data_IF_697569382683
#
_entry.id   IF_697569382683
#
_cell.length_a   1.000
_cell.length_b   1.000
_cell.length_c   1.000
_cell.angle_alpha   90.00
_cell.angle_beta   90.00
_cell.angle_gamma   90.00
#
_symmetry.space_group_name_H-M   'P 1'
#
loop_
_entity.id
_entity.type
_entity.pdbx_description
1 polymer ?
#
# COMPACT_ATOMS: atom_id res chain seq x y z
N UNK A 1 -24.82 23.76 -26.72
CA UNK A 1 -25.00 22.84 -25.50
C UNK A 1 -26.67 22.43 -25.11
N UNK A 2 -26.81 21.86 -24.54
CA UNK A 2 -28.37 20.95 -24.60
C UNK A 2 -29.52 21.12 -23.14
N UNK A 3 -30.13 21.62 -23.23
CA UNK A 3 -31.33 21.31 -22.15
C UNK A 3 -32.05 20.83 -22.50
N UNK A 4 -32.13 19.99 -20.57
CA UNK A 4 -33.43 19.02 -20.79
C UNK A 4 -34.67 19.04 -20.85
N UNK A 5 -35.58 18.92 -21.66
CA UNK A 5 -36.94 19.31 -21.39
C UNK A 5 -37.78 18.18 -20.85
N UNK A 6 -37.92 16.62 -20.71
CA UNK A 6 -38.12 15.34 -19.96
C UNK A 6 -37.59 14.97 -18.85
N UNK A 7 -38.21 13.93 -18.53
CA UNK A 7 -37.79 13.33 -16.92
C UNK A 7 -36.21 12.75 -17.12
N UNK A 8 -35.83 13.32 -16.12
CA UNK A 8 -33.93 12.53 -16.09
C UNK A 8 -33.94 11.26 -16.35
N UNK A 9 -33.02 10.85 -17.27
CA UNK A 9 -33.32 10.00 -17.62
C UNK A 9 -34.48 9.21 -19.44
N UNK A 10 -34.94 10.35 -19.91
CA UNK A 10 -36.06 10.30 -20.75
C UNK A 10 -34.68 10.16 -22.21
N UNK A 11 -33.58 11.04 -21.95
CA UNK A 11 -33.10 11.35 -23.60
C UNK A 11 -33.33 12.55 -23.96
N UNK A 12 -34.57 13.16 -23.60
CA UNK A 12 -35.18 14.29 -24.10
C UNK A 12 -34.69 15.50 -23.85
N UNK A 13 -33.98 16.12 -25.24
CA UNK A 13 -33.32 17.75 -24.97
C UNK A 13 -33.84 18.39 -26.07
N UNK A 14 -33.25 19.68 -25.78
CA UNK A 14 -33.49 21.12 -27.17
C UNK A 14 -31.65 21.82 -26.75
N UNK A 15 -31.54 21.88 -28.21
CA UNK A 15 -30.30 22.81 -28.34
C UNK A 15 -30.66 24.37 -27.90
N UNK A 16 -29.51 25.39 -27.15
CA UNK A 16 -29.64 26.06 -26.15
C UNK A 16 -28.25 26.76 -26.51
N UNK A 17 -28.43 28.46 -26.58
CA UNK A 17 -27.05 29.05 -27.00
C UNK A 17 -26.35 29.00 -25.19
N UNK A 18 -24.74 29.62 -25.48
CA UNK A 18 -24.10 29.37 -24.46
C UNK A 18 -24.47 29.98 -23.40
N UNK A 19 -25.28 31.46 -23.66
CA UNK A 19 -25.21 32.56 -22.72
C UNK A 19 -26.67 31.87 -22.17
N UNK A 20 -27.41 31.43 -22.78
CA UNK A 20 -28.50 30.18 -21.84
C UNK A 20 -28.27 29.82 -20.60
N UNK A 21 -27.48 28.62 -21.23
CA UNK A 21 -26.85 27.36 -20.57
C UNK A 21 -25.98 28.21 -19.67
N UNK A 22 -25.26 28.94 -19.82
CA UNK A 22 -24.16 29.81 -18.75
C UNK A 22 -25.06 30.15 -17.35
N UNK A 23 -26.22 31.19 -17.94
CA UNK A 23 -26.84 31.62 -16.82
C UNK A 23 -27.58 31.29 -16.21
N UNK A 24 -28.29 30.09 -16.86
CA UNK A 24 -28.92 28.73 -16.47
C UNK A 24 -27.83 28.50 -14.87
N UNK A 25 -26.67 27.65 -15.08
CA UNK A 25 -26.03 27.23 -14.16
C UNK A 25 -25.46 28.21 -13.25
N UNK A 26 -25.35 29.49 -13.29
CA UNK A 26 -24.60 30.59 -12.91
C UNK A 26 -25.47 30.92 -12.15
N UNK A 27 -26.98 31.61 -11.91
CA UNK A 27 -27.71 31.53 -11.22
C UNK A 27 -28.21 30.90 -9.94
N UNK A 28 -28.53 29.39 -10.95
CA UNK A 28 -28.12 28.13 -9.69
C UNK A 28 -27.27 28.36 -8.35
N UNK A 29 -26.23 28.23 -8.86
CA UNK A 29 -24.78 28.01 -8.08
C UNK A 29 -24.45 29.73 -7.39
N UNK A 30 -25.04 30.71 -7.89
CA UNK A 30 -25.09 31.93 -7.04
C UNK A 30 -25.52 31.83 -6.12
N UNK A 31 -26.70 31.25 -6.25
CA UNK A 31 -27.92 31.05 -4.76
C UNK A 31 -27.51 30.21 -4.13
N UNK A 32 -26.47 29.62 -4.41
CA UNK A 32 -26.40 28.03 -3.71
C UNK A 32 -25.13 28.92 -2.76
N UNK A 33 -24.23 29.18 -3.56
CA UNK A 33 -23.14 30.41 -2.71
C UNK A 33 -23.39 31.01 -1.70
N UNK A 34 -24.37 31.82 -2.19
CA UNK A 34 -24.59 33.11 -1.08
C UNK A 34 -25.96 32.33 0.08
N UNK A 35 -26.29 31.09 0.04
CA UNK A 35 -26.95 30.98 1.36
C UNK A 35 -26.20 29.84 1.90
N UNK A 36 -25.57 28.58 1.49
CA UNK A 36 -24.71 27.95 2.03
C UNK A 36 -23.78 27.13 0.65
N UNK A 37 -22.92 27.56 0.23
CA UNK A 37 -21.60 26.63 -0.20
C UNK A 37 -21.48 25.25 -0.16
N UNK A 38 -21.59 24.44 0.75
CA UNK A 38 -21.97 23.65 1.17
C UNK A 38 -22.56 22.38 0.59
N UNK A 39 -23.79 23.14 0.17
CA UNK A 39 -24.65 21.95 -0.53
C UNK A 39 -24.32 22.11 -1.91
N UNK A 40 -23.03 22.23 -2.53
CA UNK A 40 -22.66 22.24 -3.57
C UNK A 40 -21.58 21.13 -3.26
N UNK A 41 -22.08 19.49 -4.06
CA UNK A 41 -21.03 18.68 -4.13
C UNK A 41 -20.72 18.69 -5.28
N UNK A 42 -19.32 18.51 -5.54
CA UNK A 42 -18.60 18.80 -6.89
C UNK A 42 -17.58 17.35 -7.12
N UNK A 43 -18.23 16.81 -8.16
CA UNK A 43 -17.33 15.44 -8.27
C UNK A 43 -16.76 15.44 -9.78
N UNK A 44 -15.29 15.29 -9.54
CA UNK A 44 -14.81 15.46 -11.48
C UNK A 44 -14.29 14.40 -12.59
N UNK A 45 -14.60 13.03 -11.52
CA UNK A 45 -14.27 11.75 -12.19
C UNK A 45 -12.96 11.66 -12.28
N UNK A 46 -12.15 10.88 -12.97
CA UNK A 46 -10.65 11.18 -13.42
C UNK A 46 -10.32 12.60 -14.32
N UNK A 47 -9.82 13.37 -12.98
CA UNK A 47 -10.07 14.47 -13.60
C UNK A 47 -8.20 14.63 -13.83
N UNK A 48 -7.42 15.49 -14.72
CA UNK A 48 -6.04 15.49 -14.87
C UNK A 48 -5.77 16.79 -14.39
N UNK A 49 -6.99 17.82 -13.97
CA UNK A 49 -6.79 19.29 -13.77
C UNK A 49 -7.04 19.30 -12.22
N UNK A 50 -7.29 18.52 -11.59
CA UNK A 50 -7.70 18.47 -9.96
C UNK A 50 -7.16 19.68 -9.37
N UNK A 51 -5.71 20.64 -9.58
CA UNK A 51 -5.51 21.63 -8.96
C UNK A 51 -6.50 22.87 -9.21
N UNK A 52 -7.12 22.92 -10.73
CA UNK A 52 -8.29 23.82 -10.90
C UNK A 52 -9.11 23.43 -10.40
N UNK A 53 -9.95 22.47 -10.11
CA UNK A 53 -11.08 22.12 -10.12
C UNK A 53 -11.56 22.03 -8.48
N UNK A 54 -10.21 21.22 -7.60
CA UNK A 54 -10.16 21.87 -6.80
C UNK A 54 -10.05 23.63 -5.84
N UNK A 55 -8.58 24.45 -6.57
CA UNK A 55 -9.35 25.50 -6.37
C UNK A 55 -10.52 25.88 -6.61
N UNK A 56 -10.61 25.91 -7.65
CA UNK A 56 -12.46 26.30 -7.82
C UNK A 56 -13.47 25.78 -7.13
N UNK A 57 -13.40 24.35 -6.20
CA UNK A 57 -14.65 24.23 -5.71
C UNK A 57 -14.21 25.09 -3.91
N UNK A 58 -13.03 25.64 -3.38
CA UNK A 58 -12.31 25.91 -2.42
C UNK A 58 -12.99 27.52 -2.39
N UNK A 59 -12.35 27.95 -4.08
CA UNK A 59 -13.02 29.77 -4.14
C UNK A 59 -14.51 29.79 -4.28
N UNK A 60 -15.21 28.41 -4.67
CA UNK A 60 -16.75 28.14 -4.34
C UNK A 60 -17.51 28.71 -2.92
N UNK A 61 -16.39 27.75 -2.47
CA UNK A 61 -16.69 27.93 0.00
C UNK A 61 -17.32 26.53 -0.12
N UNK A 62 -17.17 25.50 -1.12
CA UNK A 62 -17.99 23.89 -0.91
C UNK A 62 -16.52 23.27 -0.66
N UNK A 63 -16.66 22.81 0.70
CA UNK A 63 -16.18 21.60 1.24
C UNK A 63 -16.20 20.24 0.69
N UNK A 64 -17.62 20.12 -0.05
CA UNK A 64 -17.68 18.95 -0.29
C UNK A 64 -17.41 18.68 -1.99
N UNK A 65 -15.92 18.53 -2.35
CA UNK A 65 -15.51 18.50 -3.37
C UNK A 65 -14.48 16.59 -3.52
N UNK A 66 -15.01 16.26 -4.96
CA UNK A 66 -13.81 14.79 -4.47
C UNK A 66 -13.57 14.32 -6.22
N UNK A 67 -12.56 13.64 -6.44
CA UNK A 67 -12.39 13.29 -7.91
C UNK A 67 -12.65 11.42 -7.21
N UNK A 68 -12.22 10.81 -8.63
CA UNK A 68 -11.89 8.99 -8.38
C UNK A 68 -11.18 9.02 -7.68
N UNK A 69 -10.42 8.93 -6.95
CA UNK A 69 -9.20 8.71 -6.16
C UNK A 69 -9.67 7.75 -4.88
N UNK A 70 -10.55 8.35 -4.19
CA UNK A 70 -10.86 7.36 -3.30
C UNK A 70 -11.59 6.45 -3.87
N UNK A 71 -12.09 6.18 -5.26
CA UNK A 71 -12.16 4.87 -5.30
C UNK A 71 -11.21 3.83 -6.14
N UNK A 72 -10.21 4.61 -6.33
CA UNK A 72 -8.64 3.41 -7.55
C UNK A 72 -7.80 3.54 -6.84
N UNK A 73 -7.31 4.57 -6.17
CA UNK A 73 -5.79 4.37 -5.48
C UNK A 73 -5.90 5.31 -4.36
N UNK A 74 -5.91 5.83 -3.11
CA UNK A 74 -6.13 6.09 -2.00
C UNK A 74 -5.61 5.24 -0.75
N UNK A 75 -6.03 3.57 -0.90
CA UNK A 75 -5.43 2.74 -0.14
C UNK A 75 -4.12 2.46 -0.89
N UNK A 76 -3.81 2.35 -1.80
CA UNK A 76 -2.39 2.62 -2.11
C UNK A 76 -1.42 4.08 -1.50
N UNK A 77 -1.92 5.24 -1.96
CA UNK A 77 -1.38 6.32 -0.66
C UNK A 77 -1.77 6.39 0.34
N UNK A 78 -2.76 5.56 0.84
CA UNK A 78 -2.66 5.56 2.52
C UNK A 78 -1.62 4.57 2.65
N UNK A 79 -1.35 2.98 2.67
CA UNK A 79 -0.35 2.34 2.90
C UNK A 79 1.26 3.32 2.83
N UNK A 80 1.84 4.01 1.59
CA UNK A 80 2.73 4.58 1.47
C UNK A 80 2.98 5.72 2.42
N UNK A 81 1.42 6.01 3.05
CA UNK A 81 1.85 7.19 4.12
C UNK A 81 2.08 6.72 5.40
N UNK A 82 1.27 5.45 5.91
CA UNK A 82 1.69 4.49 6.87
C UNK A 82 3.52 4.56 6.84
N UNK A 83 3.70 3.52 5.86
CA UNK A 83 4.85 2.57 5.92
C UNK A 83 5.88 3.47 5.60
N UNK A 84 6.40 4.27 4.65
CA UNK A 84 7.62 5.11 4.30
C UNK A 84 7.37 6.61 4.75
N UNK A 85 6.43 7.24 5.34
CA UNK A 85 6.47 8.47 5.29
C UNK A 85 5.72 9.11 4.63
N UNK A 86 5.13 8.98 3.19
CA UNK A 86 4.99 9.83 2.19
C UNK A 86 3.60 8.93 1.76
N UNK A 87 2.65 9.91 0.44
CA UNK A 87 2.01 8.71 -0.43
C UNK A 87 2.84 8.28 -1.45
N UNK A 88 3.16 7.69 -1.99
CA UNK A 88 3.76 7.44 -3.47
C UNK A 88 2.54 7.13 -4.32
N UNK A 89 2.22 7.96 -5.33
CA UNK A 89 1.68 8.07 -6.65
C UNK A 89 2.43 6.72 -7.82
N UNK A 90 1.79 5.83 -8.54
CA UNK A 90 1.93 4.76 -9.48
C UNK A 90 2.94 5.29 -10.61
N UNK A 91 3.77 5.69 -10.37
CA UNK A 91 5.07 6.39 -10.82
C UNK A 91 6.71 5.46 -11.24
N UNK A 92 6.78 4.75 -9.50
CA UNK A 92 7.62 3.95 -9.80
C UNK A 92 7.75 3.05 -10.55
N UNK A 93 8.69 3.12 -11.60
CA UNK A 93 8.78 1.98 -12.69
C UNK A 93 9.82 0.69 -12.16
N UNK A 94 9.32 -0.49 -11.96
CA UNK A 94 10.40 -1.41 -12.06
C UNK A 94 12.11 -1.18 -12.76
N UNK A 95 12.91 -1.78 -12.10
CA UNK A 95 14.05 -1.71 -12.80
C UNK A 95 13.97 -2.98 -13.81
N UNK A 96 13.22 -2.60 -14.61
CA UNK A 96 13.18 -3.85 -15.88
C UNK A 96 14.17 -4.40 -15.99
N UNK A 97 15.52 -3.78 -16.25
CA UNK A 97 16.73 -4.63 -16.60
C UNK A 97 17.64 -5.09 -15.39
N UNK A 98 17.23 -4.87 -14.38
CA UNK A 98 17.74 -6.11 -12.75
C UNK A 98 16.95 -7.04 -12.68
N UNK A 99 15.88 -6.68 -12.60
CA UNK A 99 14.52 -7.75 -11.95
C UNK A 99 14.55 -8.92 -12.07
N UNK A 100 14.95 -9.99 -11.73
CA UNK A 100 15.17 -11.33 -11.83
C UNK A 100 13.74 -12.44 -11.42
N UNK A 101 12.91 -11.63 -10.26
CA UNK A 101 11.31 -12.36 -10.05
C UNK A 101 11.03 -11.24 -9.97
N UNK A 102 9.44 -11.14 -10.67
CA UNK A 102 8.74 -9.55 -10.99
C UNK A 102 7.22 -10.36 -10.59
N UNK A 103 6.56 -10.40 -9.38
CA UNK A 103 4.87 -10.48 -8.82
C UNK A 103 4.13 -9.51 -8.96
N UNK A 104 3.41 -9.58 -10.11
CA UNK A 104 2.38 -8.58 -10.31
C UNK A 104 1.17 -9.27 -9.05
N UNK A 105 0.73 -8.32 -8.65
CA UNK A 105 -0.81 -8.38 -7.65
C UNK A 105 -2.00 -7.48 -8.03
N UNK A 106 -2.85 -8.49 -8.30
CA UNK A 106 -4.09 -7.88 -8.28
C UNK A 106 -4.25 -6.34 -9.95
N UNK A 107 -3.17 -6.54 -10.55
CA UNK A 107 -3.29 -5.55 -11.53
C UNK A 107 -4.07 -5.90 -12.61
N UNK A 108 -5.34 -4.81 -12.91
CA UNK A 108 -6.12 -5.29 -13.80
C UNK A 108 -5.54 -4.89 -15.12
N UNK A 109 -6.10 -5.95 -16.15
CA UNK A 109 -5.89 -5.95 -17.68
C UNK A 109 -6.01 -4.84 -18.18
N UNK A 110 -4.85 -4.37 -18.79
CA UNK A 110 -4.70 -3.46 -19.63
C UNK A 110 -5.06 -1.71 -19.10
N UNK A 111 -5.01 -1.96 -17.99
CA UNK A 111 -4.99 -1.01 -17.19
C UNK A 111 -4.22 0.31 -16.67
N UNK A 112 -3.03 -0.89 -16.99
CA UNK A 112 -1.52 0.29 -17.08
C UNK A 112 -1.14 -0.05 -18.20
N UNK A 113 -0.10 1.68 -18.42
CA UNK A 113 -0.08 1.92 -19.70
C UNK A 113 0.71 1.06 -21.00
N UNK A 114 1.13 1.47 -21.80
CA UNK A 114 1.76 0.56 -22.82
C UNK A 114 3.30 0.02 -22.46
N UNK A 115 4.41 0.95 -21.42
CA UNK A 115 5.37 0.84 -20.44
C UNK A 115 5.50 -0.23 -19.54
N UNK A 116 4.09 -1.18 -19.06
CA UNK A 116 4.32 -2.22 -18.54
C UNK A 116 4.18 -3.47 -19.54
N UNK A 117 3.83 -2.94 -20.32
CA UNK A 117 3.97 -4.58 -21.56
C UNK A 117 5.27 -4.77 -22.39
N UNK A 118 6.08 -3.86 -22.28
CA UNK A 118 7.27 -3.15 -22.94
C UNK A 118 8.21 -3.45 -21.95
N UNK A 119 7.92 -3.42 -20.63
CA UNK A 119 8.79 -4.05 -18.73
C UNK A 119 8.51 -5.52 -19.36
N UNK A 120 7.67 -6.44 -19.04
CA UNK A 120 7.43 -7.76 -19.02
C UNK A 120 8.04 -8.56 -20.03
N UNK A 121 7.95 -7.59 -21.51
CA UNK A 121 8.71 -8.00 -23.03
C UNK A 121 10.06 -8.26 -22.29
N UNK A 122 11.05 -7.54 -21.79
CA UNK A 122 11.92 -7.23 -21.61
C UNK A 122 12.58 -8.66 -20.13
N UNK A 123 11.63 -7.97 -19.31
CA UNK A 123 12.05 -10.01 -18.50
C UNK A 123 11.59 -10.72 -19.01
N UNK A 124 10.79 -10.93 -19.36
CA UNK A 124 10.79 -12.31 -20.49
C UNK A 124 11.81 -13.24 -20.94
N UNK A 125 12.47 -11.68 -22.33
CA UNK A 125 13.26 -12.16 -23.04
C UNK A 125 14.43 -12.52 -22.39
N UNK A 126 14.84 -11.93 -21.30
CA UNK A 126 16.36 -12.27 -20.43
C UNK A 126 15.80 -13.34 -19.29
N UNK A 127 14.73 -14.36 -19.83
CA UNK A 127 14.33 -15.40 -18.80
C UNK A 127 14.25 -14.85 -17.02
N UNK A 128 13.55 -13.92 -17.11
CA UNK A 128 13.38 -13.37 -15.48
C UNK A 128 11.93 -13.75 -15.14
N UNK A 129 11.59 -14.07 -14.67
CA UNK A 129 10.14 -15.23 -13.90
C UNK A 129 9.25 -14.07 -13.67
N UNK A 130 8.24 -14.30 -13.96
CA UNK A 130 6.86 -13.70 -13.81
C UNK A 130 5.72 -14.01 -13.17
N UNK A 131 5.47 -13.83 -12.10
CA UNK A 131 4.22 -14.20 -11.01
C UNK A 131 2.93 -13.15 -11.31
N UNK A 132 1.55 -13.54 -11.68
CA UNK A 132 1.04 -13.26 -11.28
C UNK A 132 0.12 -13.56 -10.01
N UNK A 133 -0.39 -12.70 -9.00
CA UNK A 133 -1.46 -12.94 -8.30
C UNK A 133 -2.72 -12.05 -8.23
N UNK A 134 -3.72 -12.91 -9.19
CA UNK A 134 -5.57 -12.25 -9.85
C UNK A 134 -5.98 -13.21 -9.62
N UNK A 135 -7.36 -12.87 -9.36
CA UNK A 135 -8.38 -13.74 -9.43
C UNK A 135 -8.91 -14.53 -10.77
N UNK A 136 -8.79 -13.69 -11.56
CA UNK A 136 -8.38 -13.67 -13.31
C UNK A 136 -7.34 -13.60 -14.02
N UNK A 137 -7.12 -14.88 -15.32
CA UNK A 137 -6.13 -15.65 -15.76
C UNK A 137 -6.35 -14.73 -17.23
N UNK A 138 -6.51 -13.47 -17.32
CA UNK A 138 -6.42 -12.24 -18.43
C UNK A 138 -5.49 -11.19 -18.88
N UNK A 139 -5.27 -11.01 -19.67
CA UNK A 139 -4.23 -10.04 -19.86
C UNK A 139 -2.66 -10.39 -19.66
N UNK A 140 -2.32 -9.37 -18.58
CA UNK A 140 -0.82 -9.80 -18.09
C UNK A 140 -0.87 -11.11 -17.79
N UNK A 141 -2.02 -11.80 -16.76
CA UNK A 141 -2.05 -12.79 -15.61
C UNK A 141 -1.69 -13.52 -17.13
N UNK A 142 -1.94 -14.12 -18.39
CA UNK A 142 -2.34 -14.93 -19.24
C UNK A 142 -0.85 -15.24 -20.11
N UNK A 143 -0.36 -14.20 -19.98
CA UNK A 143 1.46 -14.27 -20.11
C UNK A 143 2.46 -14.65 -19.22
N UNK A 144 2.19 -14.33 -17.32
CA UNK A 144 2.70 -14.77 -16.49
C UNK A 144 3.41 -16.09 -16.23
N UNK A 145 4.50 -16.63 -15.93
CA UNK A 145 5.00 -17.83 -16.39
C UNK A 145 3.97 -19.00 -15.35
N UNK A 146 4.12 -18.18 -14.00
CA UNK A 146 2.80 -18.62 -13.06
C UNK A 146 1.75 -17.70 -13.36
N UNK A 147 0.38 -18.63 -12.99
CA UNK A 147 -0.80 -18.10 -12.56
C UNK A 147 -1.57 -18.01 -11.31
N UNK A 148 -1.58 -17.24 -10.60
CA UNK A 148 -1.95 -17.78 -8.89
C UNK A 148 -3.70 -16.78 -8.97
N UNK A 149 -4.28 -18.22 -8.77
CA UNK A 149 -5.99 -17.58 -8.98
C UNK A 149 -6.07 -17.58 -7.22
N UNK A 150 -5.88 -16.66 -6.89
CA UNK A 150 -6.27 -15.87 -5.19
C UNK A 150 -7.92 -15.52 -5.39
N UNK A 151 -8.28 -16.01 -4.28
CA UNK A 151 -9.71 -15.40 -3.52
C UNK A 151 -9.61 -14.12 -3.26
N UNK A 152 -10.42 -13.44 -4.07
CA UNK A 152 -10.36 -12.16 -4.10
C UNK A 152 -10.39 -11.65 -2.27
N UNK A 153 -9.58 -10.55 -2.07
CA UNK A 153 -9.45 -9.84 -0.75
C UNK A 153 -9.42 -10.86 0.52
N UNK A 154 -7.95 -11.59 -0.18
CA UNK A 154 -7.40 -12.54 1.14
C UNK A 154 -5.49 -12.35 0.19
N UNK A 155 -5.27 -11.62 -0.17
CA UNK A 155 -3.49 -11.07 -0.76
C UNK A 155 -3.01 -10.98 0.85
N UNK A 156 -3.49 -9.98 1.40
CA UNK A 156 -2.81 -10.14 2.97
C UNK A 156 -2.52 -11.29 3.89
N UNK A 157 -3.51 -12.68 3.22
CA UNK A 157 -3.22 -13.88 4.41
C UNK A 157 -2.29 -14.45 2.96
N UNK A 158 -2.03 -14.37 1.83
CA UNK A 158 -1.47 -15.05 1.19
C UNK A 158 0.32 -14.18 1.31
N UNK A 159 0.76 -13.26 1.27
CA UNK A 159 1.83 -12.45 1.91
C UNK A 159 2.04 -12.99 3.20
N UNK A 160 1.39 -12.86 4.22
CA UNK A 160 1.78 -12.99 5.58
C UNK A 160 2.41 -14.75 5.58
N UNK A 161 1.84 -15.82 4.89
CA UNK A 161 2.40 -17.09 4.95
C UNK A 161 4.11 -17.05 3.90
N UNK A 162 3.87 -16.22 3.02
CA UNK A 162 5.33 -16.38 2.87
C UNK A 162 6.00 -15.43 3.77
N UNK A 163 5.82 -14.47 4.38
CA UNK A 163 6.89 -13.86 5.73
C UNK A 163 7.06 -15.08 6.54
N UNK A 164 5.80 -16.04 7.23
CA UNK A 164 6.09 -17.08 7.98
C UNK A 164 7.27 -17.95 7.53
N UNK A 165 6.88 -18.25 6.01
CA UNK A 165 7.91 -19.19 5.74
C UNK A 165 9.34 -18.48 5.74
N UNK A 166 9.52 -17.29 5.63
CA UNK A 166 11.00 -16.57 4.71
C UNK A 166 11.04 -16.74 6.56
N UNK A 167 10.40 -15.97 7.69
CA UNK A 167 10.99 -15.61 8.97
C UNK A 167 11.67 -17.15 9.23
N UNK A 168 10.93 -17.88 9.19
CA UNK A 168 11.12 -19.86 9.84
C UNK A 168 12.24 -19.93 9.05
N UNK A 169 12.57 -19.83 7.46
CA UNK A 169 13.86 -20.15 6.89
C UNK A 169 15.13 -19.46 7.51
N UNK A 170 14.98 -18.11 7.74
CA UNK A 170 16.28 -17.57 8.47
C UNK A 170 16.49 -16.50 6.97
N UNK A 171 15.75 -16.69 5.78
CA UNK A 171 15.90 -15.59 5.02
C UNK A 171 14.92 -14.96 5.04
N UNK A 172 15.80 -13.30 5.48
CA UNK A 172 15.03 -12.10 5.46
C UNK A 172 16.71 -11.48 5.74
N UNK A 173 16.36 -10.30 4.92
CA UNK A 173 17.81 -9.40 4.98
C UNK A 173 17.77 -8.41 6.60
N UNK A 174 18.38 -8.94 7.20
CA UNK A 174 18.89 -8.37 8.81
C UNK A 174 19.35 -7.03 8.71
N UNK A 175 20.21 -6.91 7.51
CA UNK A 175 21.22 -5.75 7.10
C UNK A 175 20.13 -4.38 6.92
N UNK A 176 19.22 -4.74 5.73
CA UNK A 176 18.53 -4.13 5.26
C UNK A 176 17.31 -3.33 6.87
N UNK A 177 16.47 -4.38 7.42
CA UNK A 177 15.58 -3.98 8.61
C UNK A 177 16.93 -3.06 9.57
N UNK A 178 17.83 -3.29 9.89
CA UNK A 178 18.71 -2.42 10.69
C UNK A 178 18.68 -0.80 10.23
N UNK A 179 19.07 -0.41 9.03
CA UNK A 179 19.41 0.68 8.46
C UNK A 179 18.14 1.12 8.20
N UNK A 180 17.15 0.79 7.43
CA UNK A 180 16.15 1.53 6.78
C UNK A 180 14.57 1.46 7.37
N UNK A 181 14.63 0.48 8.47
CA UNK A 181 13.35 0.35 8.97
C UNK A 181 13.29 0.66 10.36
N UNK A 182 11.86 0.57 11.02
CA UNK A 182 11.78 0.94 12.47
C UNK A 182 11.88 -0.68 13.39
N UNK A 183 12.35 -1.51 12.36
CA UNK A 183 12.59 -3.02 13.10
C UNK A 183 13.46 -2.99 14.73
N UNK A 184 14.45 -2.11 14.61
CA UNK A 184 15.11 -1.88 16.33
C UNK A 184 14.29 -1.26 17.09
N UNK A 185 13.50 -0.51 16.52
CA UNK A 185 12.74 0.99 17.89
C UNK A 185 12.58 -0.39 19.00
N UNK A 186 12.16 0.36 20.19
CA UNK A 186 11.50 -0.63 20.93
C UNK A 186 9.72 0.00 21.52
N UNK A 187 9.11 -0.92 22.11
CA UNK A 187 7.74 -0.74 22.11
C UNK A 187 7.44 -1.39 23.19
N UNK A 188 7.04 -0.76 23.59
CA UNK A 188 5.88 -1.07 25.39
C UNK A 188 4.85 -2.35 25.32
N UNK A 189 5.24 -3.07 25.85
CA UNK A 189 4.25 -4.62 26.53
C UNK A 189 3.88 -4.58 27.82
N UNK A 190 2.85 -4.03 27.97
CA UNK A 190 2.66 -4.23 29.57
C UNK A 190 1.23 -3.73 29.40
N UNK A 191 0.57 -4.98 29.09
CA UNK A 191 -1.25 -5.16 28.46
C UNK A 191 -1.73 -4.15 29.98
N UNK A 192 -3.12 -3.60 29.39
CA UNK A 192 -3.48 -2.54 30.16
C UNK A 192 -2.82 -0.92 30.62
N UNK A 193 -1.88 -0.96 30.71
CA UNK A 193 -1.02 0.28 30.55
C UNK A 193 -1.48 1.81 29.28
N UNK A 194 -1.48 2.84 29.74
CA UNK A 194 -1.81 3.43 28.57
C UNK A 194 -1.10 3.65 27.57
N UNK A 195 0.17 3.57 27.71
CA UNK A 195 1.30 3.29 26.71
C UNK A 195 1.59 1.80 26.19
N UNK A 196 0.74 1.11 26.15
CA UNK A 196 0.77 -0.61 26.08
C UNK A 196 0.76 -0.06 24.44
N UNK A 197 1.90 -0.71 23.88
CA UNK A 197 1.99 -0.83 22.12
C UNK A 197 2.73 -0.02 21.33
N UNK A 198 2.95 1.49 22.43
CA UNK A 198 3.72 2.69 21.84
C UNK A 198 5.20 2.44 21.63
N UNK A 199 6.07 3.00 20.86
CA UNK A 199 7.23 3.54 20.86
C UNK A 199 7.51 4.02 21.99
N UNK A 200 8.58 3.59 22.97
CA UNK A 200 9.81 3.90 24.17
C UNK A 200 10.34 5.27 23.00
N UNK A 201 10.09 6.44 23.88
CA UNK A 201 11.02 7.59 23.22
C UNK A 201 11.56 7.96 24.43
N UNK A 202 12.71 8.76 24.45
CA UNK A 202 13.39 9.66 25.30
C UNK A 202 12.88 11.14 25.42
N UNK A 203 13.04 11.99 26.21
CA UNK A 203 12.78 13.40 26.78
C UNK A 203 12.80 14.23 25.28
N UNK A 204 13.10 14.12 24.59
CA UNK A 204 12.92 14.62 23.33
C UNK A 204 12.08 14.35 22.22
N UNK A 205 11.52 13.44 22.48
CA UNK A 205 10.62 12.79 21.78
C UNK A 205 11.42 11.15 20.77
N UNK A 206 12.73 11.46 20.80
CA UNK A 206 13.56 10.43 19.59
C UNK A 206 12.55 8.76 20.17
N UNK A 207 12.57 7.98 19.49
CA UNK A 207 12.63 6.73 19.51
C UNK A 207 13.56 5.99 20.30
N UNK A 208 13.57 5.14 20.85
CA UNK A 208 14.57 4.20 21.21
C UNK A 208 14.85 2.95 21.14
N UNK A 209 16.30 2.24 20.48
CA UNK A 209 16.78 0.98 20.34
C UNK A 209 17.28 0.40 21.50
N UNK A 210 17.61 -0.38 21.78
CA UNK A 210 18.06 -1.35 22.88
C UNK A 210 19.96 -1.72 22.92
N UNK A 211 20.83 -1.21 22.61
CA UNK A 211 22.47 -1.57 21.90
C UNK A 211 22.56 -2.56 22.56
N UNK A 212 22.82 -3.93 21.97
CA UNK A 212 23.51 -4.97 22.40
C UNK A 212 24.78 -5.01 23.10
N UNK A 213 25.81 -4.27 22.87
CA UNK A 213 26.72 -4.27 23.01
C UNK A 213 27.01 -3.61 24.02
N UNK A 214 26.71 -1.83 24.37
CA UNK A 214 26.81 -1.11 25.73
C UNK A 214 25.43 -1.28 26.50
N UNK A 215 24.46 -2.54 26.19
CA UNK A 215 23.38 -2.92 26.79
C UNK A 215 22.51 -1.61 28.33
N UNK A 216 21.93 -0.61 26.92
CA UNK A 216 21.44 0.27 27.58
C UNK A 216 20.29 1.20 26.86
N UNK A 217 19.44 1.78 26.89
CA UNK A 217 18.87 2.46 25.64
C UNK A 217 19.52 3.08 24.91
N UNK A 218 19.16 3.48 23.28
CA UNK A 218 20.21 4.37 22.99
C UNK A 218 19.10 4.95 21.55
N UNK A 219 19.06 5.71 21.06
CA UNK A 219 18.56 7.19 20.11
C UNK A 219 18.45 6.01 19.05
N UNK A 220 17.58 5.31 18.37
CA UNK A 220 17.37 4.38 17.30
C UNK A 220 17.59 4.66 16.27
N UNK A 221 18.10 6.01 15.69
CA UNK A 221 18.91 6.36 14.61
C UNK A 221 20.06 6.77 14.38
N UNK A 222 20.75 6.14 15.91
CA UNK A 222 22.14 6.53 16.17
C UNK A 222 23.00 6.00 14.94
N UNK A 223 23.98 6.21 13.84
CA UNK A 223 24.53 5.07 13.00
C UNK A 223 25.55 4.27 14.03
N UNK A 224 25.74 4.55 14.44
CA UNK A 224 27.08 3.86 15.79
C UNK A 224 26.45 2.71 16.17
N UNK A 225 24.99 2.88 16.68
CA UNK A 225 24.45 2.07 17.60
C UNK A 225 24.03 0.55 16.93
N UNK A 226 24.65 -0.55 18.41
CA UNK A 226 24.51 -2.19 17.76
C UNK A 226 23.12 -2.54 18.13
N UNK A 227 22.10 -1.87 17.55
CA UNK A 227 20.68 -2.54 18.11
C UNK A 227 20.23 -4.26 17.96
N UNK A 228 19.70 -4.04 18.92
CA UNK A 228 19.29 -5.31 18.80
C UNK A 228 17.61 -5.73 18.16
N UNK A 229 17.36 -6.56 17.45
CA UNK A 229 15.85 -7.18 16.46
C UNK A 229 15.29 -7.76 17.32
N UNK A 230 15.69 -8.45 18.41
CA UNK A 230 15.12 -9.89 19.08
C UNK A 230 15.36 -9.45 20.36
N UNK A 231 14.44 -9.86 21.56
CA UNK A 231 14.60 -10.02 23.22
C UNK A 231 13.60 -9.18 23.38
N UNK A 232 13.76 -9.09 25.12
CA UNK A 232 13.20 -8.45 26.19
C UNK A 232 13.77 -7.78 27.06
N UNK A 233 13.82 -6.21 26.97
CA UNK A 233 14.47 -5.48 27.63
C UNK A 233 13.21 -4.52 28.82
N UNK A 234 14.27 -4.26 30.06
CA UNK A 234 13.55 -3.35 30.93
C UNK A 234 14.22 -1.89 30.91
N UNK A 235 13.28 -0.95 30.43
CA UNK A 235 13.46 0.67 30.24
C UNK A 235 12.74 1.52 30.64
N UNK A 236 13.08 2.07 31.74
CA UNK A 236 12.46 2.83 32.72
C UNK A 236 11.57 2.08 33.45
N UNK A 237 11.85 1.03 34.07
CA UNK A 237 10.98 0.27 34.53
C UNK A 237 9.72 -0.19 33.75
N UNK A 238 9.87 -0.58 32.66
CA UNK A 238 8.64 -0.96 31.73
C UNK A 238 9.30 -1.99 31.07
N UNK A 239 8.45 -3.07 30.59
CA UNK A 239 8.66 -4.11 30.15
C UNK A 239 8.56 -3.91 28.42
N UNK A 240 9.76 -3.86 27.29
CA UNK A 240 10.14 -3.47 26.35
C UNK A 240 10.77 -4.91 25.02
N UNK A 241 9.84 -4.53 23.91
CA UNK A 241 10.55 -5.29 22.92
C UNK A 241 10.78 -4.66 21.62
N UNK A 242 11.72 -5.36 20.97
CA UNK A 242 11.78 -4.27 19.46
C UNK A 242 10.69 -4.74 18.48
N UNK A 243 10.51 -4.02 17.36
CA UNK A 243 9.70 -4.15 16.63
C UNK A 243 9.51 -5.57 15.65
N UNK A 244 10.74 -6.01 15.45
CA UNK A 244 11.01 -7.00 14.58
C UNK A 244 10.74 -8.23 15.74
N UNK A 245 10.83 -8.31 17.16
CA UNK A 245 10.67 -9.52 18.09
C UNK A 245 8.59 -9.83 17.85
N UNK A 246 7.99 -8.68 18.34
CA UNK A 246 6.67 -8.62 17.72
C UNK A 246 6.29 -9.07 16.31
N UNK A 247 6.92 -8.77 15.27
CA UNK A 247 6.73 -9.46 13.68
C UNK A 247 7.05 -10.82 13.96
N UNK A 248 8.37 -10.84 14.56
CA UNK A 248 8.17 -12.82 14.16
C UNK A 248 7.61 -13.46 15.54
N UNK A 249 7.37 -12.98 16.41
CA UNK A 249 6.32 -13.77 17.58
C UNK A 249 5.13 -13.98 16.92
N UNK A 250 4.74 -13.09 16.30
CA UNK A 250 3.06 -12.86 15.80
C UNK A 250 3.09 -13.62 14.32
N UNK A 251 4.41 -13.39 13.77
CA UNK A 251 3.86 -14.36 11.81
C UNK A 251 4.67 -15.76 12.20
N UNK A 252 5.59 -15.88 12.97
CA UNK A 252 5.86 -17.81 13.08
C UNK A 252 4.75 -18.40 13.69
N UNK A 253 3.86 -17.82 14.21
CA UNK A 253 2.42 -18.59 14.72
C UNK A 253 2.33 -19.42 13.29
N UNK A 254 2.10 -20.69 13.72
CA UNK A 254 1.15 -21.86 12.77
C UNK A 254 0.30 -21.75 12.20
N UNK A 255 -1.00 -20.12 12.57
CA UNK A 255 -2.07 -19.59 12.19
C UNK A 255 -1.61 -19.22 10.38
N UNK A 256 -0.58 -18.59 10.74
CA UNK A 256 0.20 -17.95 9.00
C UNK A 256 0.83 -19.29 8.50
N UNK A 257 1.07 -20.37 8.52
CA UNK A 257 1.78 -21.42 7.88
C UNK A 257 0.75 -21.50 6.62
N UNK A 258 1.73 -21.99 5.64
CA UNK A 258 0.98 -22.23 4.16
C UNK A 258 -0.45 -23.22 4.02
N UNK A 259 -0.07 -24.31 5.30
CA UNK A 259 -1.22 -25.22 5.43
C UNK A 259 -2.30 -24.46 5.84
N UNK A 260 -2.10 -23.42 7.25
CA UNK A 260 -3.24 -22.77 7.96
C UNK A 260 -4.40 -21.93 6.68
N UNK A 261 -3.19 -21.43 5.67
CA UNK A 261 -3.75 -20.09 5.06
C UNK A 261 -4.53 -20.92 3.64
N UNK A 262 -3.91 -22.02 3.12
CA UNK A 262 -4.29 -22.13 1.93
C UNK A 262 -5.36 -22.20 1.25
N UNK A 263 -6.56 -22.69 2.37
CA UNK A 263 -8.07 -23.10 2.14
C UNK A 263 -8.85 -21.29 2.31
N UNK A 264 -8.00 -20.55 3.04
CA UNK A 264 -8.97 -19.52 3.24
C UNK A 264 -8.18 -18.61 2.11
N UNK A 265 -7.36 -18.34 1.63
CA UNK A 265 -6.77 -17.84 0.27
C UNK A 265 -6.79 -18.58 -1.17
N UNK A 266 -7.26 -19.44 -1.07
CA UNK A 266 -7.72 -20.39 -2.66
C UNK A 266 -6.11 -20.61 -2.97
N UNK A 267 -5.30 -20.78 -2.25
CA UNK A 267 -3.86 -20.82 -3.14
C UNK A 267 -3.38 -22.49 -2.42
N UNK A 268 -2.86 -23.28 -3.15
CA UNK A 268 -2.37 -24.65 -2.70
C UNK A 268 -1.26 -24.27 -1.79
N UNK A 269 -1.26 -24.92 -0.45
CA UNK A 269 0.11 -24.90 0.65
C UNK A 269 1.37 -25.11 0.10
N UNK A 270 1.57 -25.84 -0.92
CA UNK A 270 3.16 -26.07 -1.39
C UNK A 270 3.10 -24.90 -2.61
N UNK A 271 2.68 -24.68 -3.20
CA UNK A 271 2.79 -23.11 -4.18
C UNK A 271 3.27 -22.33 -3.59
N UNK A 272 2.34 -22.03 -2.25
CA UNK A 272 2.70 -20.59 -1.33
C UNK A 272 4.46 -21.10 -1.21
N UNK A 273 5.05 -22.08 -0.43
CA UNK A 273 6.05 -22.35 0.05
C UNK A 273 7.33 -22.26 -1.23
N UNK A 274 6.74 -23.10 -2.16
CA UNK A 274 7.53 -22.85 -3.20
C UNK A 274 8.03 -21.47 -3.77
N UNK A 275 6.87 -20.48 -3.76
CA UNK A 275 7.01 -19.24 -4.10
C UNK A 275 7.82 -18.54 -3.21
N UNK A 276 7.95 -18.54 -1.79
CA UNK A 276 8.60 -18.19 -0.82
C UNK A 276 10.07 -18.30 -1.10
N UNK A 277 10.22 -19.84 -1.16
CA UNK A 277 11.73 -20.23 -1.53
C UNK A 277 12.73 -19.86 -2.88
N UNK A 278 11.04 -19.67 -4.20
CA UNK A 278 11.93 -19.13 -5.43
C UNK A 278 12.17 -17.30 -4.95
N UNK A 279 11.31 -16.69 -4.05
CA UNK A 279 11.63 -15.26 -3.65
C UNK A 279 13.32 -15.12 -2.75
N UNK A 280 13.16 -16.39 -1.88
CA UNK A 280 14.46 -16.42 -0.71
C UNK A 280 15.49 -17.06 -1.52
N UNK A 281 15.57 -17.47 -2.71
CA UNK A 281 16.80 -18.03 -3.38
C UNK A 281 17.22 -16.82 -4.55
N UNK A 282 16.18 -16.29 -4.94
CA UNK A 282 16.67 -14.96 -5.92
C UNK A 282 17.31 -13.72 -4.93
N UNK A 283 16.98 -13.66 -4.22
CA UNK A 283 17.26 -12.37 -3.15
C UNK A 283 18.28 -12.73 -2.67
N UNK A 284 18.88 -14.07 -2.10
CA UNK A 284 20.17 -14.16 -1.45
C UNK A 284 21.47 -15.25 -1.88
N UNK A 285 20.63 -15.88 -3.35
CA UNK A 285 21.45 -16.74 -4.25
C UNK A 285 21.96 -15.95 -5.67
N UNK A 286 21.18 -14.81 -6.21
CA UNK A 286 21.25 -14.37 -7.30
C UNK A 286 21.74 -12.99 -7.37
N UNK A 287 22.82 -12.79 -7.53
CA UNK A 287 23.73 -11.35 -7.74
C UNK A 287 23.96 -11.67 -9.56
#
# INVERSE_FOLDING_TARGET
PLLRTGPRGSGEFREIEWDEALTIATERLSAIRRTDPKKLAFFTGRDQSQSLTGWWASKFGTPNFAAHGGFCSVNMAAGGLYTIGGSFWEFGEPDWDNTRYFMLFGVAEDHDSNPIKIGLGKLKARGAKVVSINPCRTGYNAIADDWIGIRPGTDGLFVLALVHDLLKAGRVDLDYLLRYTNATVLVVQEPGAADDGLFVRDADGNPLAWDRVAKHPVNAADPEAKPALTGGYDVGGRHCVPVFQLIADRYLDDSYSPDAVAARCGVGADTIRRIAAELAHVAFEQT
#
